data_IF_974775279778
#
_entry.id   IF_974775279778
#
_cell.length_a   1.000
_cell.length_b   1.000
_cell.length_c   1.000
_cell.angle_alpha   90.00
_cell.angle_beta   90.00
_cell.angle_gamma   90.00
#
_symmetry.space_group_name_H-M   'P 1'
#
loop_
_entity.id
_entity.type
_entity.pdbx_description
1 polymer ?
#
# COMPACT_ATOMS: atom_id res chain seq x y z
N UNK A 1 1.90 28.78 25.74
CA UNK A 1 2.26 27.70 25.84
C UNK A 1 0.78 27.31 24.64
N UNK A 2 1.14 26.94 23.81
CA UNK A 2 -0.49 26.34 22.82
C UNK A 2 -0.26 25.09 23.31
N UNK A 3 -1.67 24.73 23.61
CA UNK A 3 -1.81 23.35 24.23
C UNK A 3 -2.36 22.70 23.19
N UNK A 4 -0.85 21.76 23.22
CA UNK A 4 -1.16 20.62 22.02
C UNK A 4 -2.67 19.99 21.93
N UNK A 5 -3.29 20.36 21.12
CA UNK A 5 -4.66 19.78 20.92
C UNK A 5 -4.63 18.17 20.49
N UNK A 6 -5.11 17.27 22.13
CA UNK A 6 -4.68 15.56 21.54
C UNK A 6 -5.30 15.46 20.58
N UNK A 7 -4.29 14.49 19.77
CA UNK A 7 -4.61 13.73 17.93
C UNK A 7 -4.76 12.63 18.96
N UNK A 8 -6.52 12.04 18.47
CA UNK A 8 -6.91 10.86 18.63
C UNK A 8 -6.10 10.01 17.58
N UNK A 9 -5.95 8.75 17.94
CA UNK A 9 -5.21 7.64 17.47
C UNK A 9 -6.68 7.27 16.14
N UNK A 10 -6.27 7.12 15.12
CA UNK A 10 -6.96 6.71 14.36
C UNK A 10 -7.35 5.94 14.11
N UNK A 11 -6.64 4.41 14.90
CA UNK A 11 -7.22 3.25 14.83
C UNK A 11 -8.03 3.07 15.78
N UNK A 12 -7.76 3.30 17.15
CA UNK A 12 -8.10 2.78 18.23
C UNK A 12 -9.14 3.95 19.15
N UNK A 13 -9.16 5.27 18.49
CA UNK A 13 -9.67 6.45 19.34
C UNK A 13 -9.13 6.88 20.64
N UNK A 14 -8.19 6.48 20.98
CA UNK A 14 -7.36 6.37 21.96
C UNK A 14 -6.67 8.16 22.01
N UNK A 15 -6.63 8.49 22.99
CA UNK A 15 -5.93 9.91 23.43
C UNK A 15 -4.57 9.46 24.20
N UNK A 16 -4.50 8.30 24.85
CA UNK A 16 -3.31 8.16 25.16
C UNK A 16 -2.14 7.90 24.24
N UNK A 17 -1.58 9.22 23.78
CA UNK A 17 -0.42 8.84 22.53
C UNK A 17 0.82 9.91 23.59
N UNK A 18 1.75 9.46 22.96
CA UNK A 18 3.27 9.98 23.32
C UNK A 18 4.11 9.92 21.99
N UNK A 19 5.05 11.23 21.55
CA UNK A 19 6.13 11.16 20.92
C UNK A 19 6.95 10.16 20.61
N UNK A 20 7.20 9.63 19.66
CA UNK A 20 7.95 8.64 19.46
C UNK A 20 9.12 9.08 18.57
N UNK A 21 9.14 9.58 17.69
CA UNK A 21 9.95 10.50 17.01
C UNK A 21 9.94 11.96 16.88
N UNK A 22 10.89 12.95 16.75
CA UNK A 22 10.49 14.37 17.01
C UNK A 22 10.29 15.23 15.46
N UNK A 23 10.91 13.85 14.56
CA UNK A 23 10.66 14.36 12.85
C UNK A 23 10.25 13.20 12.17
N UNK A 24 9.33 13.43 11.21
CA UNK A 24 9.47 12.42 10.13
C UNK A 24 9.87 12.88 8.90
N UNK A 25 9.82 12.42 7.43
CA UNK A 25 9.89 12.56 6.45
C UNK A 25 9.13 14.16 6.11
N UNK A 26 8.27 14.75 7.17
CA UNK A 26 7.80 15.49 6.49
C UNK A 26 7.87 16.47 7.70
N UNK A 27 9.10 16.32 8.19
CA UNK A 27 9.34 17.53 9.90
C UNK A 27 8.24 17.87 10.39
N UNK A 28 7.65 16.64 10.89
CA UNK A 28 6.23 16.62 12.20
C UNK A 28 7.00 15.28 12.73
N UNK A 29 6.41 15.61 13.74
CA UNK A 29 6.25 14.65 14.94
C UNK A 29 5.52 13.81 14.70
N UNK A 30 6.10 12.63 15.45
CA UNK A 30 5.68 11.29 14.98
C UNK A 30 4.91 11.06 16.48
N UNK A 31 3.64 10.61 16.50
CA UNK A 31 3.14 10.14 17.40
C UNK A 31 2.77 8.30 18.05
N UNK A 32 3.09 7.84 18.74
CA UNK A 32 2.77 6.52 19.16
C UNK A 32 1.22 6.36 19.96
N UNK A 33 0.52 5.57 19.90
CA UNK A 33 -0.65 4.75 20.63
C UNK A 33 -0.29 4.26 22.05
N UNK A 34 -0.39 4.33 23.03
CA UNK A 34 -0.02 3.56 23.98
C UNK A 34 -0.78 2.29 24.05
N UNK A 35 -2.54 2.28 23.34
CA UNK A 35 -3.25 1.22 23.31
C UNK A 35 -3.13 0.43 22.73
N UNK A 36 -2.84 0.57 20.94
CA UNK A 36 -2.44 -0.11 20.37
C UNK A 36 -1.57 -0.14 19.50
N UNK A 37 -0.42 0.51 19.64
CA UNK A 37 1.35 0.97 19.22
C UNK A 37 1.12 1.41 17.64
N UNK A 38 -0.02 2.36 17.42
CA UNK A 38 0.15 2.47 16.11
C UNK A 38 0.80 3.87 16.24
N UNK A 39 2.13 4.30 14.92
CA UNK A 39 2.62 5.45 14.97
C UNK A 39 1.61 5.87 13.70
N UNK A 40 1.74 7.89 14.30
CA UNK A 40 1.31 8.32 13.15
C UNK A 40 1.95 9.81 13.25
N UNK A 41 2.11 10.57 12.38
CA UNK A 41 2.43 11.35 11.74
C UNK A 41 1.52 12.74 12.39
N UNK A 42 1.72 13.76 13.10
CA UNK A 42 1.08 14.47 14.33
C UNK A 42 0.75 15.50 12.66
N UNK A 43 -0.15 15.92 11.93
CA UNK A 43 -0.25 16.79 10.84
C UNK A 43 -1.47 17.59 10.55
N UNK A 44 -1.93 17.74 12.11
CA UNK A 44 -3.16 18.44 11.95
C UNK A 44 -3.60 20.13 11.12
N UNK A 45 -2.55 20.38 11.67
CA UNK A 45 -2.05 21.99 11.23
C UNK A 45 -1.73 22.03 9.67
N UNK A 46 -1.23 20.92 8.73
CA UNK A 46 -0.41 20.50 7.71
C UNK A 46 -1.08 19.82 6.43
N UNK A 47 -2.65 19.94 7.03
CA UNK A 47 -3.76 18.67 6.43
C UNK A 47 -3.69 19.00 4.51
N UNK A 48 -3.80 20.43 4.21
CA UNK A 48 -3.36 21.07 3.11
C UNK A 48 -2.50 21.15 2.43
N UNK A 49 -1.16 21.20 2.61
CA UNK A 49 0.17 21.47 2.33
C UNK A 49 0.55 19.39 2.12
N UNK A 50 0.00 18.78 2.93
CA UNK A 50 0.51 17.07 2.55
C UNK A 50 -0.70 16.93 1.33
N UNK A 51 -2.03 17.59 1.48
CA UNK A 51 -2.34 16.73 0.28
C UNK A 51 -2.00 16.97 -1.11
N UNK A 52 -1.58 18.43 -1.34
CA UNK A 52 -1.00 19.23 -1.83
C UNK A 52 0.39 18.59 -2.55
N UNK A 53 1.09 17.79 -1.54
CA UNK A 53 2.38 16.97 -2.05
C UNK A 53 1.85 15.89 -2.56
N UNK A 54 0.79 15.26 -2.22
CA UNK A 54 0.23 13.98 -2.71
C UNK A 54 -0.81 14.25 -3.75
N UNK A 55 -1.04 15.53 -4.52
CA UNK A 55 -1.04 15.89 -5.67
C UNK A 55 -0.11 15.76 -6.92
N UNK A 56 0.26 16.86 -6.35
CA UNK A 56 1.90 17.58 -7.32
C UNK A 56 2.82 16.99 -7.24
N UNK A 57 3.81 16.65 -5.83
CA UNK A 57 4.96 16.26 -5.93
C UNK A 57 5.17 14.80 -6.00
N UNK A 58 4.28 13.84 -4.74
CA UNK A 58 4.47 12.45 -4.74
C UNK A 58 4.96 11.77 -5.68
N UNK A 59 4.40 11.94 -7.23
CA UNK A 59 4.57 10.77 -8.58
C UNK A 59 5.62 11.32 -9.04
N UNK A 60 5.84 13.07 -9.54
CA UNK A 60 7.21 13.33 -9.64
C UNK A 60 8.75 12.99 -8.77
N UNK A 61 8.34 13.38 -7.57
CA UNK A 61 9.56 12.75 -6.87
C UNK A 61 10.16 11.34 -7.15
N UNK A 62 8.75 10.42 -6.89
CA UNK A 62 9.23 9.16 -7.20
C UNK A 62 9.54 8.55 -8.02
N UNK A 63 9.11 9.20 -9.73
CA UNK A 63 9.76 8.65 -10.99
C UNK A 63 11.20 10.02 -11.36
N UNK A 64 11.62 10.41 -10.20
CA UNK A 64 12.98 11.25 -10.42
C UNK A 64 13.92 10.72 -9.60
N UNK A 65 13.11 9.49 -8.65
CA UNK A 65 14.61 9.30 -7.56
C UNK A 65 15.05 7.92 -8.90
N UNK A 66 14.37 7.77 -9.77
CA UNK A 66 14.48 6.77 -10.68
C UNK A 66 16.24 7.47 -11.69
N UNK A 67 15.78 8.51 -11.15
CA UNK A 67 16.97 9.75 -12.28
C UNK A 67 17.91 10.48 -11.38
N UNK A 68 17.55 10.65 -10.42
CA UNK A 68 17.98 11.43 -9.09
C UNK A 68 19.11 10.73 -8.19
N UNK A 69 20.53 10.68 -8.15
CA UNK A 69 21.29 10.72 -6.54
C UNK A 69 20.54 10.61 -5.85
N UNK A 70 20.59 9.33 -5.09
CA UNK A 70 20.82 8.67 -3.84
C UNK A 70 22.16 9.29 -3.61
N UNK A 71 22.57 9.98 -2.93
CA UNK A 71 23.69 10.59 -2.00
C UNK A 71 23.40 10.20 -0.28
N UNK A 72 24.12 9.43 -0.22
CA UNK A 72 24.57 9.18 1.01
C UNK A 72 23.65 7.63 1.24
N UNK A 73 25.09 6.67 1.39
CA UNK A 73 25.21 5.28 1.67
C UNK A 73 23.93 4.56 2.14
N UNK A 74 23.91 3.74 1.18
CA UNK A 74 23.35 2.37 1.26
C UNK A 74 22.39 2.04 -0.46
N UNK A 75 23.00 2.37 -1.56
CA UNK A 75 22.76 1.38 -2.63
C UNK A 75 23.47 1.08 -3.70
N UNK A 76 24.35 0.06 -3.24
CA UNK A 76 25.29 -0.53 -4.20
C UNK A 76 24.78 -1.42 -4.87
N UNK A 77 23.30 -1.63 -4.86
CA UNK A 77 22.84 -2.84 -5.77
C UNK A 77 21.91 -1.78 -6.67
N UNK A 78 21.26 -0.88 -6.78
CA UNK A 78 20.96 -0.51 -7.23
C UNK A 78 21.71 0.08 -8.64
N UNK A 79 23.09 0.33 -8.35
CA UNK A 79 23.81 1.14 -9.10
C UNK A 79 24.21 -0.20 -10.12
N UNK A 80 23.95 -1.27 -10.51
CA UNK A 80 24.66 -2.37 -11.16
C UNK A 80 23.22 -2.81 -12.30
N UNK A 81 22.06 -2.02 -11.74
CA UNK A 81 20.98 -2.30 -13.10
C UNK A 81 20.98 -1.13 -13.44
N UNK A 82 21.26 0.06 -13.11
CA UNK A 82 21.58 1.11 -13.79
C UNK A 82 23.01 1.19 -14.94
N UNK A 83 23.86 -0.11 -15.01
CA UNK A 83 24.68 -0.49 -15.98
C UNK A 83 24.28 -0.48 -16.79
N UNK A 84 23.44 -1.13 -17.25
CA UNK A 84 22.61 -1.93 -18.52
C UNK A 84 21.31 -0.28 -19.15
N UNK A 85 21.65 -0.90 -20.31
CA UNK A 85 20.67 0.07 -21.07
C UNK A 85 19.41 -0.27 -20.92
N UNK A 86 18.48 1.27 -20.64
CA UNK A 86 17.31 1.44 -20.20
C UNK A 86 16.07 0.54 -20.54
N UNK A 87 16.06 0.15 -21.78
CA UNK A 87 15.15 -0.59 -22.11
C UNK A 87 15.27 -2.25 -21.33
N UNK A 88 16.32 -2.87 -21.04
CA UNK A 88 17.06 -3.54 -20.11
C UNK A 88 16.75 -4.06 -18.42
N UNK A 89 16.69 -2.50 -18.14
CA UNK A 89 16.22 -1.94 -16.66
C UNK A 89 14.94 -2.22 -16.41
N UNK A 90 14.26 -1.66 -17.78
CA UNK A 90 12.89 -1.44 -17.89
C UNK A 90 11.96 -3.29 -17.67
N UNK A 91 12.93 -3.98 -18.88
CA UNK A 91 12.15 -5.44 -18.74
C UNK A 91 12.49 -5.46 -17.61
N UNK A 92 13.42 -6.10 -16.89
CA UNK A 92 14.08 -6.66 -15.27
C UNK A 92 13.08 -6.04 -14.27
N UNK A 93 13.03 -4.63 -14.27
CA UNK A 93 12.20 -4.30 -13.39
C UNK A 93 10.69 -4.38 -13.66
N UNK A 94 10.38 -3.89 -14.38
CA UNK A 94 8.73 -4.08 -14.99
C UNK A 94 8.24 -6.19 -15.21
N UNK A 95 8.86 -6.29 -15.77
CA UNK A 95 8.55 -8.28 -16.19
C UNK A 95 9.15 -8.63 -14.61
N UNK A 96 10.36 -8.79 -14.41
CA UNK A 96 10.82 -9.44 -13.00
C UNK A 96 9.69 -8.80 -11.72
N UNK A 97 9.96 -8.01 -11.09
CA UNK A 97 9.49 -7.61 -9.98
C UNK A 97 7.90 -7.41 -10.22
N UNK A 98 7.16 -5.83 -10.96
CA UNK A 98 6.18 -5.71 -10.76
C UNK A 98 5.58 -7.54 -11.34
N UNK A 99 5.46 -7.50 -12.20
CA UNK A 99 4.55 -9.12 -12.80
C UNK A 99 4.57 -10.21 -11.54
N UNK A 100 5.95 -10.43 -10.91
CA UNK A 100 5.89 -11.13 -9.87
C UNK A 100 5.38 -10.57 -8.45
N UNK A 101 5.12 -9.32 -8.42
CA UNK A 101 4.41 -8.94 -7.12
C UNK A 101 3.00 -9.12 -6.96
N UNK A 102 2.03 -8.72 -8.36
CA UNK A 102 0.70 -9.04 -8.70
C UNK A 102 0.44 -10.55 -8.45
N UNK A 103 1.32 -11.09 -9.51
CA UNK A 103 0.79 -12.44 -8.94
C UNK A 103 1.36 -13.30 -7.48
N UNK A 104 1.97 -12.75 -6.97
CA UNK A 104 1.79 -13.15 -5.25
C UNK A 104 0.72 -12.41 -4.95
N UNK A 105 0.44 -11.26 -5.09
CA UNK A 105 -0.91 -10.49 -4.31
C UNK A 105 -2.51 -11.27 -4.92
N UNK A 106 -2.16 -11.98 -6.22
CA UNK A 106 -3.24 -12.73 -6.66
C UNK A 106 -3.42 -14.22 -5.69
N UNK A 107 -2.17 -14.68 -6.09
CA UNK A 107 -1.96 -16.18 -5.44
C UNK A 107 -2.85 -16.01 -3.40
N UNK A 108 -1.93 -14.47 -2.98
CA UNK A 108 -2.58 -14.48 -1.56
C UNK A 108 -4.36 -14.39 -1.52
N UNK A 109 -5.09 -13.75 -2.20
CA UNK A 109 -6.03 -13.34 -2.37
C UNK A 109 -7.43 -14.50 -3.08
N UNK A 110 -6.90 -15.39 -4.09
CA UNK A 110 -7.92 -15.81 -4.96
C UNK A 110 -8.63 -17.03 -4.23
N UNK A 111 -8.17 -17.51 -3.37
CA UNK A 111 -8.76 -18.71 -2.47
C UNK A 111 -10.37 -17.92 -1.58
N UNK A 112 -10.18 -16.59 -1.21
CA UNK A 112 -11.28 -16.11 -0.30
C UNK A 112 -12.29 -15.14 -1.92
N UNK A 113 -11.82 -15.33 -2.85
CA UNK A 113 -12.64 -13.98 -3.53
C UNK A 113 -13.91 -15.30 -4.24
N UNK A 114 -14.94 -14.59 -4.34
CA UNK A 114 -15.90 -15.64 -4.39
C UNK A 114 -16.60 -15.14 -5.69
N UNK A 115 -16.56 -13.68 -6.19
CA UNK A 115 -17.23 -13.05 -7.47
C UNK A 115 -16.28 -13.27 -8.15
N UNK A 116 -16.27 -11.83 -9.64
CA UNK A 116 -15.59 -11.53 -10.66
C UNK A 116 -15.30 -9.94 -10.68
N UNK A 117 -15.74 -8.84 -9.49
CA UNK A 117 -15.79 -7.81 -9.55
C UNK A 117 -14.64 -7.45 -8.92
N UNK A 118 -13.75 -6.31 -9.16
CA UNK A 118 -12.31 -6.15 -8.50
C UNK A 118 -12.38 -4.77 -8.44
N UNK A 119 -12.37 -3.65 -7.87
CA UNK A 119 -11.94 -2.09 -7.38
C UNK A 119 -10.34 -2.63 -7.01
N UNK A 120 -9.40 -1.81 -7.48
CA UNK A 120 -7.67 -1.27 -7.33
C UNK A 120 -8.00 0.01 -6.70
N UNK A 121 -7.86 0.37 -6.05
CA UNK A 121 -7.47 1.80 -4.98
C UNK A 121 -5.51 1.70 -4.84
N UNK A 122 -5.17 2.90 -5.93
CA UNK A 122 -4.14 3.29 -6.07
C UNK A 122 -3.73 1.75 -7.03
N UNK A 123 -3.91 1.95 -8.06
CA UNK A 123 -3.39 1.12 -9.17
C UNK A 123 -2.04 1.21 -9.64
N UNK A 124 -1.49 2.60 -9.53
CA UNK A 124 -0.28 2.41 -9.69
C UNK A 124 -0.02 2.38 -11.39
N UNK A 125 1.24 1.33 -11.58
CA UNK A 125 0.92 1.19 -13.42
C UNK A 125 0.20 -0.24 -13.86
N UNK A 126 -1.03 -0.31 -12.87
CA UNK A 126 -1.84 -1.31 -13.34
C UNK A 126 -1.53 -2.76 -13.43
N UNK A 127 -0.58 -3.56 -13.14
CA UNK A 127 -0.21 -4.68 -13.26
C UNK A 127 -1.32 -5.86 -12.41
N UNK A 128 -1.88 -5.15 -11.20
CA UNK A 128 -2.57 -6.13 -10.66
C UNK A 128 -4.03 -6.22 -11.74
N UNK A 129 -4.72 -4.78 -11.86
CA UNK A 129 -5.55 -4.86 -12.83
C UNK A 129 -5.58 -5.96 -13.88
N UNK A 130 -4.26 -5.01 -14.90
CA UNK A 130 -3.80 -6.22 -15.73
C UNK A 130 -4.07 -7.91 -15.67
N UNK A 131 -3.23 -8.46 -14.62
CA UNK A 131 -3.50 -9.71 -14.46
C UNK A 131 -4.78 -9.98 -13.76
N UNK A 132 -5.83 -9.64 -13.37
CA UNK A 132 -6.90 -9.79 -12.74
C UNK A 132 -7.76 -9.80 -13.96
N UNK A 133 -7.29 -8.50 -15.05
CA UNK A 133 -8.51 -8.91 -16.02
C UNK A 133 -7.96 -10.15 -17.24
N UNK A 134 -7.10 -10.38 -16.96
CA UNK A 134 -6.26 -11.60 -17.88
C UNK A 134 -7.06 -13.24 -16.71
N UNK A 135 -7.05 -12.85 -16.05
CA UNK A 135 -7.94 -14.33 -15.00
C UNK A 135 -9.42 -13.89 -15.03
N UNK A 136 -10.18 -12.91 -16.02
CA UNK A 136 -11.38 -12.87 -16.30
C UNK A 136 -11.91 -11.88 -14.80
N UNK A 137 -11.93 -11.50 -14.61
CA UNK A 137 -12.40 -10.15 -13.69
C UNK A 137 -12.81 -8.97 -14.15
N UNK A 138 -13.79 -8.67 -14.27
CA UNK A 138 -14.40 -7.16 -14.53
C UNK A 138 -13.64 -6.41 -13.37
N UNK A 139 -12.66 -5.50 -14.03
CA UNK A 139 -11.53 -4.61 -13.32
C UNK A 139 -11.51 -2.93 -12.81
N UNK A 140 -12.15 -2.78 -12.25
CA UNK A 140 -12.06 -1.04 -11.69
C UNK A 140 -11.11 -0.49 -11.31
N UNK A 141 -10.04 0.41 -11.21
CA UNK A 141 -9.34 0.96 -10.63
C UNK A 141 -9.41 2.60 -10.57
N UNK A 142 -8.79 3.09 -9.56
CA UNK A 142 -8.48 4.71 -9.04
C UNK A 142 -7.08 4.60 -9.13
N UNK A 143 -6.97 5.66 -9.69
CA UNK A 143 -5.30 6.21 -9.82
C UNK A 143 -5.01 7.61 -9.82
N UNK A 144 -4.63 8.53 -8.84
CA UNK A 144 -4.10 9.91 -8.75
C UNK A 144 -3.28 9.99 -9.68
N UNK A 145 -2.23 9.61 -10.42
CA UNK A 145 -1.34 10.13 -11.13
C UNK A 145 -2.04 9.88 -12.55
N UNK A 146 -1.79 10.80 -13.38
CA UNK A 146 -2.41 10.80 -14.79
C UNK A 146 -1.09 10.25 -15.46
N UNK A 147 -0.07 10.26 -15.22
CA UNK A 147 0.82 9.15 -16.51
C UNK A 147 0.55 7.70 -16.04
N UNK A 148 0.17 7.32 -14.99
CA UNK A 148 -0.12 6.18 -14.62
C UNK A 148 -1.25 5.56 -15.26
N UNK A 149 -2.27 6.32 -15.10
CA UNK A 149 -3.75 6.05 -15.76
C UNK A 149 -3.54 5.97 -16.95
N UNK A 150 -2.17 7.05 -18.24
CA UNK A 150 -2.15 6.69 -19.44
C UNK A 150 -1.43 4.84 -19.76
N UNK A 151 -0.68 4.27 -18.56
CA UNK A 151 -0.10 3.61 -18.48
C UNK A 151 -0.90 2.17 -18.76
N UNK A 152 -2.31 2.45 -17.34
CA UNK A 152 -2.78 1.41 -17.30
C UNK A 152 -3.99 1.33 -18.66
N UNK A 153 -4.68 2.56 -19.37
CA UNK A 153 -5.16 2.51 -20.52
C UNK A 153 -4.54 1.48 -21.43
N UNK A 154 -3.33 1.16 -21.83
CA UNK A 154 -2.40 0.66 -22.87
C UNK A 154 -3.07 -0.66 -22.18
N UNK A 155 -2.90 -1.17 -20.71
CA UNK A 155 -2.81 -2.68 -20.57
C UNK A 155 -4.47 -2.93 -20.36
N UNK A 156 -4.98 -2.70 -20.22
CA UNK A 156 -6.63 -2.96 -19.70
C UNK A 156 -6.93 -2.76 -21.13
N UNK A 157 -7.88 -3.88 -21.52
CA UNK A 157 -8.57 -4.22 -22.66
C UNK A 157 -10.19 -4.12 -22.46
N UNK A 158 -10.72 -4.04 -21.66
CA UNK A 158 -12.03 -3.93 -21.20
C UNK A 158 -12.24 -3.39 -19.77
N UNK A 159 -11.63 -3.40 -18.87
CA UNK A 159 -11.54 -3.14 -17.52
C UNK A 159 -11.06 -1.34 -17.46
N UNK A 160 -11.80 -0.52 -16.74
CA UNK A 160 -12.26 0.82 -16.67
C UNK A 160 -11.04 1.45 -15.26
N UNK A 161 -10.03 2.34 -15.63
CA UNK A 161 -9.28 3.45 -14.13
C UNK A 161 -9.79 4.74 -14.50
N UNK A 162 -9.58 5.25 -13.58
CA UNK A 162 -10.53 6.87 -12.97
C UNK A 162 -9.13 7.18 -12.26
N UNK A 163 -9.41 8.83 -12.65
CA UNK A 163 -8.39 9.50 -11.87
C UNK A 163 -8.94 9.61 -10.55
N UNK A 164 -8.30 9.50 -9.63
CA UNK A 164 -8.99 9.77 -8.18
C UNK A 164 -8.16 9.99 -6.97
N UNK A 165 -8.80 9.98 -5.73
CA UNK A 165 -8.04 9.81 -4.82
C UNK A 165 -8.85 8.68 -3.90
N UNK A 166 -8.26 7.96 -3.00
CA UNK A 166 -8.97 7.01 -2.17
C UNK A 166 -10.19 7.57 -1.22
N UNK A 167 -9.84 8.87 -0.41
CA UNK A 167 -10.59 9.76 -0.10
C UNK A 167 -12.03 10.29 -0.43
N UNK A 168 -11.69 10.57 -2.21
CA UNK A 168 -13.00 10.79 -3.05
C UNK A 168 -13.08 10.14 -3.90
N UNK A 169 -13.80 8.47 -3.26
CA UNK A 169 -14.21 7.86 -4.64
C UNK A 169 -15.34 8.08 -5.44
N UNK A 170 -15.12 7.77 -6.84
CA UNK A 170 -16.44 8.24 -6.85
C UNK A 170 -17.67 6.82 -6.79
N UNK A 171 -19.27 7.34 -7.12
CA UNK A 171 -20.05 6.49 -7.03
C UNK A 171 -20.10 5.12 -8.04
N UNK A 172 -20.31 4.28 -7.71
CA UNK A 172 -20.76 2.88 -8.43
C UNK A 172 -21.93 2.29 -7.98
N UNK A 173 -22.40 1.81 -9.07
CA UNK A 173 -24.10 1.37 -9.21
C UNK A 173 -23.76 -0.64 -8.82
N UNK A 174 -22.46 -0.85 -8.77
CA UNK A 174 -22.13 -2.03 -8.30
C UNK A 174 -21.40 -2.26 -7.55
N UNK A 175 -21.45 -3.47 -6.76
CA UNK A 175 -20.79 -4.24 -5.19
C UNK A 175 -19.24 -4.77 -6.06
N UNK A 176 -17.93 -5.02 -5.46
CA UNK A 176 -17.61 -5.12 -5.57
C UNK A 176 -17.09 -6.93 -4.65
N UNK A 177 -16.02 -7.41 -5.26
CA UNK A 177 -16.21 -8.94 -4.53
C UNK A 177 -14.88 -9.11 -4.07
N UNK A 178 -14.04 -8.22 -4.21
CA UNK A 178 -12.72 -8.11 -4.11
C UNK A 178 -12.45 -6.48 -4.05
N UNK A 179 -12.04 -5.75 -3.47
CA UNK A 179 -11.45 -4.82 -3.31
C UNK A 179 -9.68 -4.78 -2.96
N UNK A 180 -8.93 -4.15 -3.30
CA UNK A 180 -7.00 -4.14 -2.98
C UNK A 180 -7.01 -2.69 -2.93
N UNK A 181 -6.24 -2.64 -1.83
CA UNK A 181 -5.40 -1.72 -1.47
C UNK A 181 -3.70 -2.06 -1.07
N UNK A 182 -3.12 -1.70 -2.13
CA UNK A 182 -1.49 -2.26 -2.28
C UNK A 182 -0.53 -0.79 -1.57
N UNK A 183 0.00 -0.29 -0.58
CA UNK A 183 1.06 0.65 -0.05
C UNK A 183 -0.13 1.78 -0.61
N UNK A 184 -1.20 1.70 -0.35
CA UNK A 184 -2.08 3.21 -0.40
C UNK A 184 -2.10 3.90 1.22
N UNK A 185 -3.09 2.74 2.42
CA UNK A 185 -3.51 3.13 3.53
C UNK A 185 -2.13 4.13 4.67
N UNK A 186 -1.00 4.13 4.27
CA UNK A 186 0.12 4.60 4.91
C UNK A 186 0.12 5.97 4.48
N UNK A 187 -0.52 6.24 3.15
CA UNK A 187 -0.31 7.70 2.91
C UNK A 187 -1.54 8.42 2.98
N UNK A 188 -2.61 7.64 3.37
CA UNK A 188 -4.03 8.65 3.54
C UNK A 188 -4.07 9.72 4.42
N UNK A 189 -4.86 10.63 4.36
CA UNK A 189 -4.70 11.60 5.63
C UNK A 189 -6.14 10.99 6.57
N UNK A 190 -7.46 10.44 6.17
CA UNK A 190 -7.85 9.64 6.77
C UNK A 190 -8.19 8.39 6.77
N UNK A 191 -7.47 7.34 7.28
CA UNK A 191 -7.26 5.76 6.75
C UNK A 191 -8.78 5.44 7.42
N UNK A 192 -9.24 5.70 8.31
CA UNK A 192 -10.15 5.10 9.09
C UNK A 192 -11.87 6.08 7.92
N UNK A 193 -11.86 7.05 7.69
CA UNK A 193 -12.74 7.14 6.98
C UNK A 193 -12.96 6.66 5.66
N UNK A 194 -11.68 6.41 5.31
CA UNK A 194 -11.71 5.48 3.82
C UNK A 194 -12.23 4.12 4.00
N UNK A 195 -11.96 3.88 5.18
CA UNK A 195 -12.29 1.98 5.27
C UNK A 195 -13.59 1.77 5.75
N UNK A 196 -14.14 2.50 6.25
CA UNK A 196 -15.58 2.66 6.64
C UNK A 196 -16.35 3.32 5.38
N UNK A 197 -15.79 3.48 4.69
CA UNK A 197 -16.67 4.36 2.96
C UNK A 197 -16.89 2.69 1.91
N UNK A 198 -15.56 1.91 2.57
CA UNK A 198 -15.55 0.82 1.85
C UNK A 198 -16.43 0.21 1.60
N UNK A 199 -17.20 -0.68 3.17
CA UNK A 199 -18.00 -1.23 3.29
C UNK A 199 -19.38 -1.08 2.33
N UNK A 200 -19.74 0.46 1.82
CA UNK A 200 -20.72 0.56 0.96
C UNK A 200 -20.51 0.33 -0.32
N UNK A 201 -19.11 -0.23 -0.61
CA UNK A 201 -18.56 -0.79 -1.77
C UNK A 201 -18.21 -2.33 -2.06
N UNK A 202 -18.44 -3.03 -0.89
CA UNK A 202 -17.80 -4.03 -0.56
C UNK A 202 -19.09 -5.32 -0.77
N UNK A 203 -19.13 -6.17 -1.43
CA UNK A 203 -20.16 -7.04 -1.70
C UNK A 203 -20.65 -7.78 -0.22
N UNK A 204 -21.08 -8.20 -0.09
CA UNK A 204 -21.87 -9.11 1.31
C UNK A 204 -20.49 -10.40 1.48
N UNK A 205 -20.34 -11.17 0.39
CA UNK A 205 -19.00 -12.13 0.53
C UNK A 205 -17.90 -11.11 -0.05
N UNK A 206 -18.26 -10.28 0.12
CA UNK A 206 -16.77 -9.43 -0.54
C UNK A 206 -15.39 -9.70 0.76
N UNK A 207 -14.34 -9.46 0.05
CA UNK A 207 -13.05 -9.68 0.47
C UNK A 207 -12.03 -8.12 0.59
N UNK A 208 -11.43 -7.57 1.32
CA UNK A 208 -10.19 -6.43 1.09
C UNK A 208 -8.95 -6.93 1.35
N UNK A 209 -8.07 -6.75 0.48
CA UNK A 209 -6.76 -7.00 0.34
C UNK A 209 -6.28 -5.69 0.74
N UNK A 210 -5.33 -5.72 1.89
CA UNK A 210 -4.52 -4.87 2.29
C UNK A 210 -2.83 -5.05 2.46
N UNK A 211 -2.11 -4.35 1.64
CA UNK A 211 -0.89 -4.50 1.67
C UNK A 211 0.18 -3.35 2.23
N UNK A 212 0.39 -3.03 3.83
CA UNK A 212 1.43 -1.94 3.83
C UNK A 212 2.85 -2.41 4.43
N UNK A 213 3.74 -1.83 4.76
CA UNK A 213 4.93 -1.71 5.53
C UNK A 213 4.47 -2.74 6.88
N UNK A 214 5.38 -3.38 7.52
CA UNK A 214 5.24 -3.95 9.03
C UNK A 214 6.12 -3.04 9.67
N UNK A 215 5.66 -2.23 10.54
CA UNK A 215 6.23 -1.35 11.17
C UNK A 215 6.23 -1.87 12.77
N UNK A 216 5.95 -2.76 12.99
CA UNK A 216 6.08 -3.79 13.87
C UNK A 216 7.78 -4.24 13.89
N UNK A 217 8.55 -4.27 12.59
CA UNK A 217 9.90 -4.29 12.59
C UNK A 217 10.57 -2.73 12.46
N UNK A 218 11.49 -2.62 13.66
CA UNK A 218 11.62 -1.50 14.02
C UNK A 218 12.89 -0.83 12.51
N UNK A 219 13.31 -1.60 11.77
CA UNK A 219 13.72 -0.97 11.12
C UNK A 219 13.74 -0.68 10.07
N UNK A 220 12.19 -1.35 9.45
CA UNK A 220 10.86 -0.89 8.49
C UNK A 220 10.48 0.57 8.98
N UNK A 221 9.87 0.15 10.30
CA UNK A 221 9.12 1.48 11.15
C UNK A 221 10.41 2.71 10.81
N UNK A 222 11.36 2.87 11.23
CA UNK A 222 12.61 3.91 10.94
C UNK A 222 12.63 4.56 9.38
N UNK A 223 12.68 3.35 8.65
CA UNK A 223 12.63 3.37 7.26
C UNK A 223 11.15 4.06 7.03
N UNK A 224 10.56 4.02 6.90
CA UNK A 224 9.08 4.42 7.21
C UNK A 224 8.90 5.71 7.46
N UNK A 225 9.41 5.51 8.35
CA UNK A 225 8.98 7.46 9.40
C UNK A 225 9.68 8.70 8.59
N UNK A 226 11.24 7.61 8.13
CA UNK A 226 11.97 9.29 7.73
C UNK A 226 12.39 8.88 6.34
N UNK A 227 12.25 7.63 5.73
CA UNK A 227 12.54 8.26 4.70
C UNK A 227 11.68 7.79 2.87
N UNK A 228 10.44 7.59 3.48
CA UNK A 228 8.96 7.37 2.91
C UNK A 228 7.96 8.42 3.40
N UNK A 229 7.56 9.00 2.11
CA UNK A 229 5.83 9.90 2.69
C UNK A 229 4.81 9.18 2.99
N UNK A 230 5.06 8.74 4.78
CA UNK A 230 4.00 7.96 5.19
C UNK A 230 3.43 8.93 6.44
N UNK A 231 2.03 8.56 6.32
CA UNK A 231 1.14 9.34 7.63
C UNK A 231 0.86 8.35 8.70
N UNK A 232 1.19 7.02 8.40
CA UNK A 232 0.50 6.02 9.05
C UNK A 232 1.46 4.96 8.75
N UNK A 233 2.24 4.15 10.11
CA UNK A 233 2.98 2.95 10.53
C UNK A 233 2.33 2.18 11.18
N UNK A 234 1.68 1.48 10.59
CA UNK A 234 0.94 0.14 10.83
C UNK A 234 1.38 -0.84 11.40
N UNK A 235 0.97 -1.67 12.82
CA UNK A 235 1.57 -2.79 13.08
C UNK A 235 -0.26 -3.63 13.01
N UNK A 236 -0.07 -5.14 13.24
CA UNK A 236 -1.19 -6.13 13.25
C UNK A 236 -1.93 -6.41 13.85
N UNK A 237 -1.38 -5.24 15.18
CA UNK A 237 -2.24 -4.94 16.43
C UNK A 237 -3.38 -3.52 15.74
N UNK A 238 -2.87 -2.87 15.35
CA UNK A 238 -2.91 -1.22 15.10
C UNK A 238 -4.73 -1.61 13.94
N UNK A 239 -4.14 -2.80 13.19
CA UNK A 239 -5.03 -3.28 12.39
C UNK A 239 -6.11 -3.98 13.34
N UNK A 240 -6.24 -4.79 14.01
CA UNK A 240 -7.41 -5.45 14.87
C UNK A 240 -8.32 -4.23 14.87
N UNK A 241 -8.26 -3.31 16.10
CA UNK A 241 -8.85 -1.89 16.07
C UNK A 241 -9.03 -1.27 15.35
N UNK A 242 -8.79 -1.09 14.04
CA UNK A 242 -9.39 -0.22 12.98
C UNK A 242 -10.26 -0.95 12.24
N UNK A 243 -10.00 -2.47 11.70
CA UNK A 243 -10.48 -3.03 10.97
C UNK A 243 -12.49 -3.93 12.25
N UNK A 244 -11.72 -4.19 13.32
CA UNK A 244 -12.95 -3.99 14.37
C UNK A 244 -13.72 -2.88 14.37
N UNK A 245 -13.27 -1.62 14.64
CA UNK A 245 -14.26 -0.41 14.93
C UNK A 245 -15.18 0.33 13.14
N UNK A 246 -14.24 -0.12 12.22
CA UNK A 246 -14.68 -0.14 11.16
C UNK A 246 -16.25 -0.93 10.46
N UNK A 247 -16.45 -1.82 11.21
CA UNK A 247 -17.42 -3.09 11.44
C UNK A 247 -16.93 -4.27 10.34
N UNK A 248 -15.51 -5.05 10.57
CA UNK A 248 -14.65 -5.65 9.54
C UNK A 248 -13.53 -6.92 10.49
N UNK A 249 -13.70 -7.68 10.01
CA UNK A 249 -12.57 -9.24 11.11
C UNK A 249 -11.38 -9.35 9.62
N UNK A 250 -10.67 -9.46 10.02
CA UNK A 250 -9.42 -10.02 9.70
C UNK A 250 -9.47 -11.32 9.71
N UNK A 251 -9.35 -11.73 8.29
CA UNK A 251 -9.82 -13.47 8.28
C UNK A 251 -8.43 -13.77 7.80
N UNK A 252 -7.29 -13.62 7.53
CA UNK A 252 -6.15 -13.57 7.15
C UNK A 252 -5.34 -12.69 7.41
N UNK A 253 -4.07 -13.11 7.92
CA UNK A 253 -2.65 -11.84 8.20
C UNK A 253 -1.15 -12.99 8.58
N UNK A 254 -0.67 -12.38 7.10
CA UNK A 254 0.69 -12.59 6.89
C UNK A 254 1.90 -11.48 6.57
N UNK A 255 3.00 -12.16 7.50
CA UNK A 255 4.14 -10.97 7.06
C UNK A 255 4.96 -11.74 6.41
N UNK A 256 5.47 -10.72 5.44
CA UNK A 256 6.32 -11.19 4.13
C UNK A 256 7.86 -10.48 4.23
N UNK A 257 8.77 -10.94 3.91
CA UNK A 257 10.38 -10.29 3.35
C UNK A 257 10.05 -9.68 2.39
N UNK A 258 10.04 -8.47 1.22
CA UNK A 258 10.52 -8.11 0.20
C UNK A 258 12.03 -7.63 0.47
N UNK A 259 13.04 -8.57 -0.66
CA UNK A 259 14.18 -8.45 -0.75
C UNK A 259 14.19 -7.68 -2.11
N UNK A 260 14.26 -6.96 -2.65
CA UNK A 260 14.51 -6.03 -4.17
C UNK A 260 15.71 -5.49 -4.23
N UNK A 261 16.63 -5.62 -3.97
CA UNK A 261 17.72 -4.40 -3.69
C UNK A 261 18.89 -5.16 -4.66
N UNK A 262 19.19 -6.35 -5.10
CA UNK A 262 20.27 -6.36 -5.89
C UNK A 262 19.85 -7.35 -7.51
N UNK A 263 20.36 -7.04 -8.21
CA UNK A 263 20.29 -7.68 -9.59
C UNK A 263 19.95 -9.12 -9.55
N UNK A 264 20.68 -9.95 -8.67
CA UNK A 264 20.49 -11.53 -8.53
C UNK A 264 19.12 -11.40 -8.35
N UNK A 265 18.74 -10.78 -7.33
CA UNK A 265 17.12 -11.06 -7.05
C UNK A 265 15.67 -10.88 -7.67
N UNK A 266 16.74 -9.32 -8.73
CA UNK A 266 15.33 -9.30 -10.30
C UNK A 266 15.74 -10.41 -10.44
N UNK A 267 16.71 -11.17 -11.03
CA UNK A 267 16.70 -12.26 -11.42
C UNK A 267 16.14 -13.39 -11.29
N UNK A 268 16.31 -13.48 -9.96
CA UNK A 268 15.26 -14.50 -9.03
C UNK A 268 14.00 -14.08 -9.36
N UNK A 269 13.45 -12.91 -8.84
CA UNK A 269 11.51 -12.58 -9.00
C UNK A 269 11.72 -12.95 -10.19
N UNK A 270 12.15 -12.70 -11.50
CA UNK A 270 11.70 -13.22 -13.14
C UNK A 270 11.78 -14.98 -13.35
N UNK A 271 12.68 -15.36 -12.55
CA UNK A 271 12.65 -17.00 -12.38
C UNK A 271 11.34 -17.24 -11.76
N UNK A 272 11.00 -17.01 -10.42
CA UNK A 272 10.13 -17.16 -9.89
C UNK A 272 8.96 -16.87 -10.42
N UNK A 273 8.61 -15.68 -10.98
CA UNK A 273 7.35 -15.57 -11.81
C UNK A 273 7.53 -16.27 -12.79
N UNK A 274 8.48 -17.39 -13.56
CA UNK A 274 8.19 -18.21 -14.86
C UNK A 274 8.00 -19.34 -14.36
N UNK A 275 8.56 -19.91 -13.08
CA UNK A 275 8.14 -21.12 -12.63
C UNK A 275 6.77 -20.94 -11.56
N UNK A 276 6.03 -20.04 -11.51
CA UNK A 276 4.71 -19.56 -11.60
C UNK A 276 4.83 -19.75 -9.50
N UNK A 277 6.13 -19.83 -9.28
CA UNK A 277 6.51 -19.72 -7.64
C UNK A 277 6.50 -18.43 -6.98
N UNK A 278 5.53 -18.19 -5.64
CA UNK A 278 5.79 -17.03 -5.40
C UNK A 278 7.24 -16.11 -4.90
N UNK A 279 6.99 -14.95 -5.18
CA UNK A 279 8.16 -13.59 -5.06
C UNK A 279 9.06 -13.57 -3.81
N UNK A 280 7.37 -13.46 -2.72
CA UNK A 280 8.09 -13.43 -1.25
C UNK A 280 8.13 -14.45 -0.57
N UNK A 281 9.37 -14.43 0.92
CA UNK A 281 9.21 -15.07 1.61
C UNK A 281 8.27 -14.63 3.16
N UNK A 282 7.85 -15.95 3.11
CA UNK A 282 7.11 -15.82 4.64
C UNK A 282 8.02 -15.49 5.53
N UNK A 283 7.39 -14.18 6.72
CA UNK A 283 8.21 -13.77 7.46
C UNK A 283 7.84 -14.71 8.92
N UNK A 284 8.43 -14.35 10.18
CA UNK A 284 8.15 -14.76 11.11
C UNK A 284 8.27 -13.98 11.98
N UNK A 285 6.98 -13.62 12.78
CA UNK A 285 6.86 -12.92 14.15
C UNK A 285 6.70 -11.29 13.67
N UNK A 286 7.49 -10.79 14.39
CA UNK A 286 7.92 -9.09 13.85
C UNK A 286 8.41 -8.75 13.27
N UNK A 287 9.39 -10.08 12.13
CA UNK A 287 10.57 -10.40 11.54
C UNK A 287 9.71 -10.08 10.08
N UNK A 288 10.14 -8.99 9.39
CA UNK A 288 9.44 -9.35 7.98
C UNK A 288 8.97 -7.52 7.55
N UNK A 289 9.26 -6.95 6.52
CA UNK A 289 8.81 -5.65 5.96
C UNK A 289 7.61 -5.38 5.28
N UNK A 290 7.12 -6.51 4.77
CA UNK A 290 5.69 -6.44 4.50
C UNK A 290 4.51 -6.99 4.93
N UNK A 291 3.18 -6.36 5.65
CA UNK A 291 2.18 -6.87 6.40
C UNK A 291 1.31 -6.80 5.26
N UNK A 292 0.53 -8.31 4.90
CA UNK A 292 -0.88 -8.41 4.14
C UNK A 292 -1.78 -8.98 4.95
N UNK A 293 -3.02 -8.66 4.69
CA UNK A 293 -3.83 -8.76 5.31
C UNK A 293 -5.13 -9.23 3.99
N UNK A 294 -6.24 -9.84 4.54
CA UNK A 294 -7.44 -10.25 4.31
C UNK A 294 -8.51 -9.45 4.93
N UNK A 295 -9.49 -9.08 5.07
CA UNK A 295 -10.29 -8.59 5.50
C UNK A 295 -12.03 -8.68 4.87
N UNK A 296 -12.75 -9.22 5.80
CA UNK A 296 -14.12 -9.58 5.76
C UNK A 296 -15.40 -8.57 6.12
N UNK A 297 -16.32 -8.23 5.82
CA UNK A 297 -16.95 -7.48 6.31
C UNK A 297 -17.52 -8.39 7.97
N UNK A 298 -18.28 -7.85 8.78
CA UNK A 298 -18.50 -9.01 10.24
C UNK A 298 -19.62 -8.71 10.00
N UNK A 299 -20.35 -10.47 10.10
CA UNK A 299 -22.09 -10.65 9.82
C UNK A 299 -22.42 -10.33 11.09
N UNK A 300 -23.45 -10.01 11.15
CA UNK A 300 -24.52 -9.47 12.03
C UNK A 300 -25.07 -11.15 12.26
N UNK A 301 -24.86 -12.12 13.44
CA UNK A 301 -25.81 -12.47 13.98
C UNK A 301 -26.96 -12.57 14.06
#
# INVERSE_FOLDING_TARGET
>A
MNSVQEQKCHCCESTDTVISHQNSFFDLPVLRCNNCFYHFVNYRNNSDEIRQYYQKTYWSTFRNIDNKKLEGKQVDNAYLVKKFPVFIQRIIVHTGVRKSLSHSQFRFTESYIKGKNLLEIGSGEGFVLELFEKKGFNVNGIEASKDNLRLIKKKLRTGECKIGFAEDLPDYDKKFDVIIMSHVLEHLINCRLVISSLRELLAEDGIIFIEVPNCEDVIELEHSVFTQPHLHHFTEKSFEFLFKSCGYEIIKSDIFFSHVVTLAEHIKYMLKWFLKIDCYTKGTNSHGNILRLIVSKTRKH
#
